data_IF_820298912587
#
_entry.id   IF_820298912587
#
_cell.length_a   1.000
_cell.length_b   1.000
_cell.length_c   1.000
_cell.angle_alpha   90.00
_cell.angle_beta   90.00
_cell.angle_gamma   90.00
#
_symmetry.space_group_name_H-M   'P 1'
#
loop_
_entity.id
_entity.type
_entity.pdbx_description
1 polymer ?
#
# COMPACT_ATOMS: atom_id res chain seq x y z
N UNK A 1 22.25 17.88 8.47
CA UNK A 1 21.63 16.13 7.69
C UNK A 1 20.93 15.68 9.43
N UNK A 2 19.88 15.78 9.31
CA UNK A 2 19.17 14.95 10.70
C UNK A 2 18.90 13.47 10.08
N UNK A 3 19.54 12.41 10.28
CA UNK A 3 19.36 11.11 9.82
C UNK A 3 18.20 10.95 10.72
N UNK A 4 17.10 10.90 9.55
CA UNK A 4 15.71 9.83 9.90
C UNK A 4 15.56 8.66 9.99
N UNK A 5 16.09 7.45 10.79
CA UNK A 5 16.38 6.50 10.81
C UNK A 5 15.95 5.49 12.25
N UNK A 6 15.69 6.00 12.93
CA UNK A 6 15.34 5.72 14.78
C UNK A 6 13.60 6.34 15.01
N UNK A 7 12.77 5.81 14.30
CA UNK A 7 11.54 5.30 14.51
C UNK A 7 10.46 4.29 13.82
N UNK A 8 10.35 3.29 14.54
CA UNK A 8 9.23 2.67 14.20
C UNK A 8 9.66 1.23 13.61
N UNK A 9 10.62 0.07 14.50
CA UNK A 9 10.92 -0.99 15.15
C UNK A 9 9.47 -1.39 15.71
N UNK A 10 8.41 -1.20 15.68
CA UNK A 10 7.21 -2.17 16.49
C UNK A 10 7.62 -3.88 16.07
N UNK A 11 8.58 -4.32 17.55
CA UNK A 11 8.33 -5.35 17.74
C UNK A 11 6.82 -6.08 18.35
N UNK A 12 6.70 -7.23 17.33
CA UNK A 12 5.75 -7.30 17.73
C UNK A 12 5.56 -8.10 19.28
N UNK A 13 4.14 -8.37 20.12
CA UNK A 13 4.06 -8.78 21.04
C UNK A 13 4.44 -10.35 21.09
N UNK A 14 5.24 -11.04 21.59
CA UNK A 14 5.19 -12.47 21.39
C UNK A 14 3.89 -13.16 21.92
N UNK A 15 3.31 -14.13 21.21
CA UNK A 15 2.18 -15.24 21.54
C UNK A 15 3.12 -16.41 22.03
N UNK A 16 3.81 -16.89 23.05
CA UNK A 16 3.98 -17.75 23.45
C UNK A 16 5.20 -18.83 22.52
N UNK A 17 6.13 -19.74 23.44
CA UNK A 17 6.87 -20.71 23.48
C UNK A 17 8.30 -19.90 23.48
N UNK A 18 9.23 -18.91 22.97
CA UNK A 18 10.49 -18.39 23.16
C UNK A 18 10.68 -16.85 22.60
N UNK A 19 9.29 -16.17 22.86
CA UNK A 19 9.48 -14.77 22.29
C UNK A 19 9.27 -13.83 20.73
N UNK A 20 9.65 -15.02 19.81
CA UNK A 20 9.23 -14.84 18.78
C UNK A 20 8.23 -15.04 17.65
N UNK A 21 7.89 -13.97 17.02
CA UNK A 21 6.67 -14.40 16.39
C UNK A 21 7.43 -15.84 14.85
N UNK A 22 6.79 -16.50 14.50
CA UNK A 22 6.76 -17.54 13.43
C UNK A 22 7.13 -16.80 12.04
N UNK A 23 8.35 -17.05 11.72
CA UNK A 23 9.43 -16.29 10.73
C UNK A 23 8.37 -15.63 9.60
N UNK A 24 7.56 -16.56 8.98
CA UNK A 24 6.66 -16.04 7.97
C UNK A 24 5.86 -15.02 8.57
N UNK A 25 5.03 -14.67 9.55
CA UNK A 25 4.45 -13.69 9.84
C UNK A 25 5.15 -12.46 10.52
N UNK A 26 6.55 -12.49 10.83
CA UNK A 26 7.54 -11.62 10.59
C UNK A 26 7.72 -10.91 9.36
N UNK A 27 7.96 -12.09 8.46
CA UNK A 27 7.84 -12.08 6.83
C UNK A 27 7.14 -10.65 6.26
N UNK A 28 6.02 -11.20 6.63
CA UNK A 28 4.64 -11.03 6.06
C UNK A 28 4.40 -9.25 6.85
N UNK A 29 5.01 -9.32 7.99
CA UNK A 29 4.44 -7.76 8.50
C UNK A 29 5.51 -6.68 7.76
N UNK A 30 6.97 -7.40 8.06
CA UNK A 30 7.72 -6.85 7.27
C UNK A 30 7.79 -6.13 5.70
N UNK A 31 7.13 -7.24 5.00
CA UNK A 31 6.72 -6.99 3.77
C UNK A 31 5.51 -5.24 3.38
N UNK A 32 4.50 -6.21 4.66
CA UNK A 32 3.29 -4.81 4.74
C UNK A 32 3.89 -3.57 4.90
N UNK A 33 4.96 -3.21 6.63
CA UNK A 33 5.35 -1.93 6.47
C UNK A 33 6.51 -1.15 5.80
N UNK A 34 6.82 -2.35 4.87
CA UNK A 34 7.47 -1.85 3.55
C UNK A 34 6.99 -0.82 2.53
N UNK A 35 6.02 -2.04 2.35
CA UNK A 35 4.70 -1.34 1.46
C UNK A 35 4.23 0.00 2.02
N UNK A 36 3.94 0.04 3.06
CA UNK A 36 3.11 1.32 3.36
C UNK A 36 4.00 2.27 3.43
N UNK A 37 5.33 1.83 3.98
CA UNK A 37 6.65 2.91 3.77
C UNK A 37 6.93 3.32 2.74
N UNK A 38 7.05 2.71 1.42
CA UNK A 38 7.08 3.80 -0.07
C UNK A 38 6.13 4.35 -0.20
N UNK A 39 4.69 3.71 0.08
CA UNK A 39 3.33 5.02 -0.40
C UNK A 39 3.26 5.85 0.58
N UNK A 40 3.60 5.95 2.03
CA UNK A 40 3.87 7.22 2.68
C UNK A 40 5.14 7.94 2.94
N UNK A 41 6.44 7.60 2.15
CA UNK A 41 7.36 8.14 2.04
C UNK A 41 7.48 9.95 2.12
N UNK A 42 8.38 10.29 2.98
CA UNK A 42 8.59 11.64 2.49
C UNK A 42 9.01 11.95 1.26
N UNK A 43 9.88 10.86 0.29
CA UNK A 43 10.13 11.26 -0.57
C UNK A 43 9.27 11.40 -2.05
N UNK A 44 9.20 12.24 -2.41
CA UNK A 44 7.72 11.95 -3.56
C UNK A 44 8.93 11.19 -5.09
N UNK A 45 9.68 11.04 -5.01
CA UNK A 45 10.30 10.28 -6.29
C UNK A 45 10.35 8.60 -5.61
N UNK A 46 10.23 8.27 -4.39
CA UNK A 46 10.23 7.03 -3.56
C UNK A 46 8.37 6.97 -3.99
N UNK A 47 7.27 7.55 -3.47
CA UNK A 47 6.15 7.64 -4.05
C UNK A 47 6.30 7.21 -5.18
N UNK A 48 6.47 8.11 -6.09
CA UNK A 48 6.19 7.52 -7.65
C UNK A 48 6.34 6.22 -7.77
N UNK A 49 7.22 6.14 -7.61
CA UNK A 49 8.20 4.77 -8.09
C UNK A 49 6.85 3.72 -7.50
N UNK A 50 6.78 3.62 -5.92
CA UNK A 50 5.42 2.71 -5.64
C UNK A 50 4.14 2.57 -6.47
N UNK A 51 4.00 3.75 -6.73
CA UNK A 51 2.39 4.20 -7.36
C UNK A 51 2.49 3.88 -9.21
N UNK A 52 3.51 3.66 -9.54
CA UNK A 52 3.83 3.33 -11.43
C UNK A 52 4.12 1.85 -10.90
N UNK A 53 5.09 1.16 -10.16
CA UNK A 53 4.91 -0.28 -9.79
C UNK A 53 3.31 -0.56 -9.63
N UNK A 54 2.65 -0.51 -9.03
CA UNK A 54 1.27 -0.53 -8.68
C UNK A 54 0.54 -0.64 -9.96
N UNK A 55 0.23 0.43 -10.67
CA UNK A 55 -0.04 0.99 -11.76
C UNK A 55 0.45 -0.46 -13.09
N UNK A 56 1.86 -0.68 -12.94
CA UNK A 56 2.00 -1.74 -14.03
C UNK A 56 1.58 -2.94 -13.86
N UNK A 57 1.42 -3.38 -12.21
CA UNK A 57 0.70 -4.47 -12.01
C UNK A 57 -0.56 -4.73 -12.06
N UNK A 58 -1.32 -3.76 -11.73
CA UNK A 58 -2.78 -3.31 -12.43
C UNK A 58 -3.25 -3.34 -13.79
N UNK A 59 -2.28 -2.61 -14.83
CA UNK A 59 -2.07 -2.83 -16.12
C UNK A 59 -2.26 -4.28 -16.58
N UNK A 60 -1.46 -4.88 -16.11
CA UNK A 60 -0.98 -6.14 -16.30
C UNK A 60 -2.11 -7.45 -16.08
N UNK A 61 -3.07 -7.18 -14.93
CA UNK A 61 -3.84 -8.00 -14.37
C UNK A 61 -5.30 -7.44 -14.79
N UNK A 62 -5.60 -6.27 -15.25
CA UNK A 62 -6.26 -5.47 -15.50
C UNK A 62 -6.39 -5.05 -16.45
N UNK A 63 -7.88 -5.07 -17.45
CA UNK A 63 -7.65 -3.60 -18.61
C UNK A 63 -8.50 -2.91 -17.97
N UNK A 64 -7.41 -1.61 -17.83
CA UNK A 64 -7.82 -0.29 -17.25
C UNK A 64 -8.33 0.75 -18.32
N UNK A 65 -9.55 1.01 -18.05
CA UNK A 65 -10.10 2.20 -18.09
C UNK A 65 -9.15 3.32 -17.97
N UNK A 66 -8.31 3.96 -19.58
CA UNK A 66 -7.34 5.14 -18.84
C UNK A 66 -8.08 6.26 -19.20
N UNK A 67 -9.30 6.89 -19.44
CA UNK A 67 -9.83 8.16 -18.78
C UNK A 67 -10.20 7.89 -17.51
N UNK A 68 -10.67 6.82 -17.06
CA UNK A 68 -10.96 6.94 -15.83
C UNK A 68 -9.99 6.72 -14.80
N UNK A 69 -9.02 6.22 -15.07
CA UNK A 69 -8.04 5.89 -14.40
C UNK A 69 -6.60 6.91 -14.23
N UNK A 70 -7.05 8.14 -15.31
CA UNK A 70 -5.88 9.07 -15.18
C UNK A 70 -5.59 10.01 -14.07
N UNK A 71 -6.68 10.84 -13.50
CA UNK A 71 -6.56 11.54 -12.28
C UNK A 71 -6.28 10.39 -10.90
N UNK A 72 -7.29 9.63 -11.28
CA UNK A 72 -7.30 8.80 -9.85
C UNK A 72 -6.27 7.48 -9.54
N UNK A 73 -5.08 7.81 -9.64
CA UNK A 73 -3.98 6.87 -9.23
C UNK A 73 -3.94 6.05 -7.75
N UNK A 74 -4.16 6.89 -6.86
CA UNK A 74 -4.15 6.84 -5.90
C UNK A 74 -5.21 5.79 -5.10
N UNK A 75 -6.48 6.23 -6.22
CA UNK A 75 -7.86 5.21 -5.86
C UNK A 75 -7.37 4.14 -6.22
N UNK A 76 -7.25 4.20 -7.80
CA UNK A 76 -6.67 2.51 -8.11
C UNK A 76 -5.68 2.11 -7.34
N UNK A 77 -4.26 2.40 -6.37
CA UNK A 77 -3.65 1.66 -5.83
C UNK A 77 -4.11 1.16 -4.38
N UNK A 78 -5.33 2.11 -3.94
CA UNK A 78 -6.00 1.46 -2.99
C UNK A 78 -7.11 0.38 -3.25
N UNK A 79 -7.66 0.38 -4.41
CA UNK A 79 -8.32 -0.63 -4.98
C UNK A 79 -7.90 -2.00 -5.37
N UNK A 80 -6.55 -1.61 -5.84
CA UNK A 80 -5.85 -3.07 -6.59
C UNK A 80 -5.11 -3.36 -4.99
N UNK A 81 -4.39 -3.15 -3.97
CA UNK A 81 -4.01 -3.61 -2.55
C UNK A 81 -5.35 -4.24 -1.94
N UNK A 82 -6.20 -3.90 -2.12
CA UNK A 82 -7.95 -4.38 -1.22
C UNK A 82 -7.95 -5.24 -2.03
N UNK A 83 -7.83 -5.97 -3.21
CA UNK A 83 -8.56 -7.21 -4.19
C UNK A 83 -9.72 -6.59 -4.94
N UNK A 84 -9.86 -4.82 -4.78
CA UNK A 84 -11.49 -4.74 -5.24
C UNK A 84 -11.25 -3.70 -6.47
N UNK A 85 -9.89 -4.21 -6.89
CA UNK A 85 -10.74 -3.35 -8.78
C UNK A 85 -11.57 -3.75 -9.81
N UNK A 86 -11.19 -4.79 -9.29
CA UNK A 86 -12.46 -5.88 -10.29
C UNK A 86 -13.90 -5.58 -10.31
N UNK A 87 -14.17 -4.84 -8.97
CA UNK A 87 -15.82 -4.80 -8.24
C UNK A 87 -15.79 -2.99 -8.93
N UNK A 88 -14.75 -2.68 -9.45
CA UNK A 88 -15.14 -0.67 -9.66
C UNK A 88 -16.26 -0.63 -10.82
N UNK A 89 -15.87 -1.74 -12.33
CA UNK A 89 -16.38 -1.98 -13.38
C UNK A 89 -15.61 -1.36 -14.46
N UNK A 90 -14.73 -0.20 -14.06
CA UNK A 90 -13.92 0.44 -14.45
C UNK A 90 -12.36 -0.52 -14.85
N UNK A 91 -12.18 -1.54 -14.35
CA UNK A 91 -10.92 -2.79 -14.09
C UNK A 91 -10.97 -4.30 -14.61
N UNK A 92 -11.54 -4.04 -15.83
CA UNK A 92 -11.83 -5.58 -16.10
C UNK A 92 -11.15 -6.45 -15.72
N UNK A 93 -11.22 -7.78 -14.78
CA UNK A 93 -9.66 -8.94 -15.01
C UNK A 93 -9.16 -9.83 -16.14
N UNK A 94 -7.86 -9.67 -16.85
CA UNK A 94 -7.43 -10.16 -17.72
C UNK A 94 -7.88 -11.55 -17.34
N UNK A 95 -8.21 -12.33 -18.49
CA UNK A 95 -8.34 -14.43 -18.59
C UNK A 95 -6.86 -14.72 -18.25
N UNK A 96 -6.42 -14.03 -18.59
CA UNK A 96 -4.71 -14.92 -18.41
C UNK A 96 -3.59 -13.76 -17.75
N UNK A 97 -3.51 -14.13 -16.39
CA UNK A 97 -2.59 -13.47 -15.54
C UNK A 97 -1.30 -14.62 -15.61
N UNK A 98 0.30 -13.92 -16.05
CA UNK A 98 0.82 -14.08 -15.68
C UNK A 98 1.45 -14.11 -14.35
N UNK A 99 2.38 -15.37 -13.88
CA UNK A 99 2.94 -15.30 -12.66
C UNK A 99 3.89 -13.78 -12.31
N UNK A 100 3.35 -12.66 -11.63
CA UNK A 100 4.05 -11.63 -11.32
C UNK A 100 4.60 -12.16 -9.85
N UNK A 101 5.84 -11.92 -9.95
CA UNK A 101 6.40 -12.12 -8.76
C UNK A 101 6.76 -10.52 -8.48
N UNK A 102 6.32 -9.86 -7.16
CA UNK A 102 6.30 -8.45 -6.93
C UNK A 102 5.68 -8.61 -5.64
N UNK A 103 6.79 -7.74 -5.00
CA UNK A 103 6.29 -7.33 -3.39
C UNK A 103 4.81 -6.87 -3.29
N UNK A 104 4.69 -5.93 -4.79
CA UNK A 104 2.76 -5.39 -4.24
C UNK A 104 2.25 -6.50 -3.92
N UNK A 105 2.40 -7.94 -5.09
CA UNK A 105 1.32 -9.31 -5.05
C UNK A 105 1.51 -9.75 -3.52
N UNK A 106 2.73 -9.60 -2.87
CA UNK A 106 3.03 -10.18 -1.66
C UNK A 106 2.10 -9.88 -0.48
N UNK A 107 2.21 -8.27 -0.60
CA UNK A 107 1.81 -7.10 0.71
C UNK A 107 0.13 -7.36 0.10
N UNK A 108 -0.19 -7.70 -0.74
CA UNK A 108 -1.69 -7.58 -1.20
C UNK A 108 -2.06 -8.89 -0.64
N UNK A 109 -1.15 -10.33 -0.81
CA UNK A 109 -1.91 -11.10 -0.58
C UNK A 109 -1.41 -11.31 1.44
N UNK A 110 -0.57 -10.50 1.59
CA UNK A 110 -0.37 -10.84 3.22
C UNK A 110 -1.37 -9.97 3.77
N UNK A 111 -1.62 -8.29 3.47
CA UNK A 111 -3.35 -7.93 3.41
C UNK A 111 -4.42 -8.62 4.19
N UNK A 112 -4.45 -9.54 2.94
CA UNK A 112 -5.76 -10.25 2.53
C UNK A 112 -5.63 -11.37 3.82
N UNK A 113 -4.58 -11.85 4.13
CA UNK A 113 -4.29 -13.23 5.44
C UNK A 113 -4.99 -12.61 6.20
N UNK A 114 -3.98 -11.34 6.72
CA UNK A 114 -4.36 -10.73 8.19
C UNK A 114 -5.48 -9.89 8.47
N UNK A 115 -6.22 -9.61 7.57
CA UNK A 115 -7.51 -9.13 7.51
C UNK A 115 -7.39 -7.47 7.25
N UNK A 116 -5.79 -7.12 7.15
CA UNK A 116 -5.85 -5.60 7.32
C UNK A 116 -6.52 -5.00 5.81
N UNK A 117 -6.60 -3.52 5.47
CA UNK A 117 -6.84 -2.71 4.39
C UNK A 117 -6.10 -1.58 4.39
N UNK A 118 -5.99 -1.64 3.06
CA UNK A 118 -5.33 -0.45 2.81
C UNK A 118 -5.97 1.26 2.88
N UNK A 119 -5.99 1.58 3.96
CA UNK A 119 -6.92 2.86 3.45
C UNK A 119 -5.90 4.22 3.29
N UNK A 120 -6.92 4.61 2.13
CA UNK A 120 -6.70 6.24 1.86
C UNK A 120 -7.47 6.59 3.26
N UNK A 121 -5.84 7.67 3.98
CA UNK A 121 -6.17 8.52 4.35
C UNK A 121 -7.27 9.63 3.64
N UNK A 122 -8.87 10.33 3.97
CA UNK A 122 -8.90 11.51 3.51
C UNK A 122 -8.11 12.55 4.03
N UNK A 123 -7.67 13.00 3.01
CA UNK A 123 -7.06 14.39 3.13
C UNK A 123 -7.57 14.78 3.85
N UNK A 124 -6.37 15.56 4.67
CA UNK A 124 -6.52 15.74 6.10
C UNK A 124 -6.97 17.36 5.86
N UNK A 125 -8.34 17.52 6.04
CA UNK A 125 -8.83 18.61 6.22
C UNK A 125 -7.77 19.64 6.94
N UNK A 126 -7.35 20.95 6.15
CA UNK A 126 -6.46 21.88 6.88
C UNK A 126 -7.34 22.55 7.72
N UNK A 127 -7.31 22.17 8.96
CA UNK A 127 -7.89 22.77 10.01
C UNK A 127 -6.90 24.54 10.12
N UNK A 128 -7.28 25.28 9.39
CA UNK A 128 -6.97 26.52 9.36
C UNK A 128 -7.51 27.51 10.75
N UNK A 129 -7.06 26.77 11.69
CA UNK A 129 -7.17 27.79 12.85
C UNK A 129 -6.56 28.50 12.75
N UNK A 130 -7.44 30.06 12.65
CA UNK A 130 -6.97 31.56 12.54
C UNK A 130 -6.58 31.85 14.17
N UNK A 131 -4.93 31.69 13.79
CA UNK A 131 -4.52 32.81 15.08
C UNK A 131 -4.84 34.12 15.36
N UNK A 132 -5.76 33.84 16.52
CA UNK A 132 -6.02 35.10 17.42
C UNK A 132 -5.12 35.52 18.09
N UNK A 133 -4.60 37.06 17.00
CA UNK A 133 -3.44 37.67 17.32
C UNK A 133 -4.15 38.82 18.76
N UNK A 134 -3.12 38.16 19.56
CA UNK A 134 -2.78 39.35 20.77
C UNK A 134 -0.76 39.74 20.95
#
# INVERSE_FOLDING_TARGET
>A
PTTATTSFFYSPVSRGGLGLLPLTELHAALQIAHGWQMLNSKDPAIQRIARTQLRLIADRRHRLDTEYWGEREEELCAQLLNTQLASSGHAQPKRRNGDIGSLWVDVQRHLRTVGLQHGTAPAQAATRTPALAL
#
